data_IF_882160226758
#
_entry.id   IF_882160226758
#
_cell.length_a   1.000
_cell.length_b   1.000
_cell.length_c   1.000
_cell.angle_alpha   90.00
_cell.angle_beta   90.00
_cell.angle_gamma   90.00
#
_symmetry.space_group_name_H-M   'P 1'
#
loop_
_entity.id
_entity.type
_entity.pdbx_description
1 polymer ?
#
# COMPACT_ATOMS: atom_id res chain seq x y z
N UNK A 1 -13.39 -25.82 -10.30
CA UNK A 1 -12.70 -24.96 -10.23
C UNK A 1 -13.15 -23.52 -9.86
N UNK A 2 -14.38 -22.92 -10.14
CA UNK A 2 -14.78 -21.44 -9.29
C UNK A 2 -14.57 -21.31 -7.97
N UNK A 3 -15.23 -22.85 -7.21
CA UNK A 3 -15.06 -22.78 -6.02
C UNK A 3 -13.53 -22.92 -5.34
N UNK A 4 -12.12 -23.17 -5.95
CA UNK A 4 -11.05 -22.91 -5.38
C UNK A 4 -10.52 -21.61 -5.83
N UNK A 5 -11.08 -21.10 -6.71
CA UNK A 5 -10.29 -19.92 -6.98
C UNK A 5 -11.20 -18.45 -5.86
N UNK A 6 -12.60 -19.02 -5.26
CA UNK A 6 -12.86 -18.42 -4.27
C UNK A 6 -12.34 -18.24 -2.98
N UNK A 7 -12.15 -19.81 -2.51
CA UNK A 7 -11.43 -20.05 -1.57
C UNK A 7 -10.05 -19.58 -1.15
N UNK A 8 -9.72 -19.66 -2.56
CA UNK A 8 -8.02 -18.28 -2.39
C UNK A 8 -8.26 -17.09 -2.31
N UNK A 9 -8.84 -16.79 -2.84
CA UNK A 9 -9.57 -15.14 -2.93
C UNK A 9 -9.94 -14.95 -1.57
N UNK A 10 -10.78 -15.70 -0.77
CA UNK A 10 -11.09 -15.07 0.98
C UNK A 10 -9.73 -15.56 1.57
N UNK A 11 -9.10 -16.37 1.36
CA UNK A 11 -7.94 -16.65 2.77
C UNK A 11 -6.72 -15.49 2.26
N UNK A 12 -6.57 -15.15 1.17
CA UNK A 12 -5.86 -14.01 0.73
C UNK A 12 -6.36 -12.66 1.49
N UNK A 13 -7.75 -12.70 1.41
CA UNK A 13 -8.65 -11.34 2.19
C UNK A 13 -8.62 -11.35 3.56
N UNK A 14 -8.67 -12.43 4.33
CA UNK A 14 -8.31 -12.77 5.60
C UNK A 14 -6.94 -12.49 5.92
N UNK A 15 -6.18 -13.11 5.09
CA UNK A 15 -4.79 -12.61 5.53
C UNK A 15 -4.11 -11.26 5.19
N UNK A 16 -4.71 -10.57 4.08
CA UNK A 16 -4.90 -8.97 4.00
C UNK A 16 -4.68 -8.16 5.06
N UNK A 17 -6.28 -8.58 5.69
CA UNK A 17 -7.22 -7.62 6.94
C UNK A 17 -6.18 -7.92 8.10
N UNK A 18 -6.27 -9.29 8.74
CA UNK A 18 -5.14 -9.59 9.63
C UNK A 18 -3.75 -9.04 9.47
N UNK A 19 -3.29 -9.17 8.38
CA UNK A 19 -1.65 -8.32 8.38
C UNK A 19 -2.10 -6.58 8.41
N UNK A 20 -2.89 -5.78 7.77
CA UNK A 20 -3.50 -4.76 8.29
C UNK A 20 -3.38 -4.12 9.36
N UNK A 21 -4.70 -5.25 10.44
CA UNK A 21 -4.81 -4.24 11.31
C UNK A 21 -3.32 -4.54 12.54
N UNK A 22 -2.51 -5.52 12.20
CA UNK A 22 -1.39 -5.84 12.99
C UNK A 22 -0.44 -4.56 12.62
N UNK A 23 -0.04 -4.06 11.18
CA UNK A 23 0.32 -2.61 10.95
C UNK A 23 -0.19 -1.47 11.12
N UNK A 24 -1.45 -1.55 11.26
CA UNK A 24 -1.97 -0.43 12.21
C UNK A 24 -1.51 -0.27 13.26
N UNK A 25 -1.53 -1.46 13.95
CA UNK A 25 -1.18 -1.11 15.60
C UNK A 25 0.68 -0.56 15.96
N UNK A 26 1.48 -0.49 14.90
CA UNK A 26 2.78 -0.08 14.78
C UNK A 26 3.04 1.30 14.49
N UNK A 27 3.87 1.91 15.42
CA UNK A 27 4.20 3.05 14.96
C UNK A 27 4.46 3.40 13.70
N UNK A 28 4.72 4.87 13.33
CA UNK A 28 4.38 5.35 11.95
C UNK A 28 6.45 5.24 11.82
N UNK A 29 7.16 5.46 11.98
CA UNK A 29 8.41 5.02 12.16
C UNK A 29 8.70 3.88 11.93
N UNK A 30 8.19 2.74 12.84
CA UNK A 30 8.40 1.54 12.92
C UNK A 30 7.75 0.81 10.84
N UNK A 31 6.96 1.48 11.07
CA UNK A 31 5.82 0.95 9.17
C UNK A 31 7.43 1.64 8.20
N UNK A 32 7.70 3.02 8.32
CA UNK A 32 9.24 3.32 6.82
C UNK A 32 9.97 2.75 7.14
N UNK A 33 10.41 2.11 8.75
CA UNK A 33 11.68 1.31 8.11
C UNK A 33 11.34 -0.02 7.83
N UNK A 34 9.64 -1.08 8.35
CA UNK A 34 9.94 -1.43 7.33
C UNK A 34 9.16 -1.90 5.92
N UNK A 35 8.54 -1.08 5.53
CA UNK A 35 8.68 -0.16 3.72
C UNK A 35 10.09 -0.68 3.28
N UNK A 36 11.04 0.25 3.68
CA UNK A 36 12.28 0.45 2.60
C UNK A 36 13.27 -0.74 3.30
N UNK A 37 13.00 -1.94 4.23
CA UNK A 37 13.15 -2.82 4.47
C UNK A 37 12.53 -3.92 3.43
N UNK A 38 11.58 -3.78 3.56
CA UNK A 38 10.78 -4.73 2.46
C UNK A 38 10.98 -4.82 0.89
N UNK A 39 11.20 -2.85 0.77
CA UNK A 39 11.33 -2.91 -0.92
C UNK A 39 13.03 -3.38 -1.21
N UNK A 40 13.74 -2.90 -0.29
CA UNK A 40 15.78 -3.48 -0.45
C UNK A 40 15.46 -4.89 -0.52
N UNK A 41 14.36 -5.85 0.26
CA UNK A 41 14.48 -6.83 0.22
C UNK A 41 13.96 -7.54 -1.30
N UNK A 42 12.97 -6.91 -1.39
CA UNK A 42 12.05 -7.37 -2.75
C UNK A 42 13.09 -6.44 -4.26
N UNK A 43 13.77 -6.33 -3.63
CA UNK A 43 14.75 -6.13 -5.07
C UNK A 43 15.75 -6.62 -5.05
N UNK A 44 16.41 -6.87 -3.64
CA UNK A 44 17.28 -8.46 -3.65
C UNK A 44 17.15 -9.56 -4.45
N UNK A 45 15.47 -10.14 -3.90
CA UNK A 45 14.80 -11.36 -4.55
C UNK A 45 14.70 -11.46 -5.73
N UNK A 46 14.34 -10.42 -6.57
CA UNK A 46 14.11 -10.03 -7.91
C UNK A 46 15.53 -10.47 -8.85
N UNK A 47 16.28 -9.79 -7.99
CA UNK A 47 17.90 -10.39 -8.89
C UNK A 47 18.37 -11.69 -8.65
N UNK A 48 17.29 -12.31 -7.85
CA UNK A 48 17.60 -13.86 -7.35
C UNK A 48 17.17 -14.94 -8.58
N UNK A 49 16.10 -14.26 -9.11
CA UNK A 49 15.94 -14.59 -9.93
C UNK A 49 16.79 -14.93 -11.39
N UNK A 50 17.25 -14.10 -11.57
CA UNK A 50 17.73 -13.97 -13.03
C UNK A 50 19.08 -14.97 -12.61
N UNK A 51 19.00 -16.17 -12.96
CA UNK A 51 20.29 -17.28 -13.01
C UNK A 51 19.68 -18.54 -12.70
N UNK A 52 18.48 -19.08 -12.73
CA UNK A 52 18.62 -20.80 -11.39
C UNK A 52 16.93 -21.30 -12.48
N UNK A 53 17.10 -22.06 -12.66
CA UNK A 53 16.35 -23.25 -12.72
C UNK A 53 14.57 -22.76 -12.76
N UNK A 54 13.74 -23.11 -13.61
CA UNK A 54 12.42 -22.59 -13.08
C UNK A 54 11.72 -23.06 -12.00
N UNK A 55 11.94 -23.79 -11.14
CA UNK A 55 11.90 -24.16 -9.70
C UNK A 55 11.68 -22.95 -9.14
N UNK A 56 13.22 -22.50 -9.24
CA UNK A 56 13.87 -21.65 -8.19
C UNK A 56 13.47 -20.46 -8.77
N UNK A 57 13.33 -20.37 -9.93
CA UNK A 57 13.09 -18.84 -10.83
C UNK A 57 11.00 -18.50 -10.14
N UNK A 58 10.08 -19.58 -10.19
CA UNK A 58 9.16 -19.39 -10.01
C UNK A 58 8.74 -19.13 -8.44
N UNK A 59 9.61 -19.74 -7.27
CA UNK A 59 9.77 -19.52 -6.03
C UNK A 59 10.25 -17.99 -5.64
N UNK A 60 11.63 -17.68 -6.28
CA UNK A 60 11.83 -16.11 -5.60
C UNK A 60 10.79 -15.37 -6.62
N UNK A 61 9.68 -15.37 -7.84
CA UNK A 61 8.83 -14.90 -8.36
C UNK A 61 7.84 -14.61 -7.43
N UNK A 62 7.53 -15.25 -6.40
CA UNK A 62 6.62 -15.95 -5.51
C UNK A 62 6.77 -14.90 -4.15
N UNK A 63 7.91 -15.42 -3.58
CA UNK A 63 8.21 -13.94 -2.38
C UNK A 63 8.71 -12.74 -2.82
N UNK A 64 8.91 -12.53 -4.11
CA UNK A 64 9.14 -10.93 -3.96
C UNK A 64 7.91 -10.42 -4.67
N UNK A 65 6.94 -11.19 -5.06
CA UNK A 65 5.38 -10.82 -5.07
C UNK A 65 4.66 -10.42 -3.81
N UNK A 66 4.68 -11.59 -2.39
CA UNK A 66 4.47 -11.11 -1.19
C UNK A 66 5.26 -10.39 -0.38
N UNK A 67 6.58 -9.95 -0.79
CA UNK A 67 7.44 -9.00 -0.16
C UNK A 67 6.58 -7.61 -0.33
N UNK A 68 6.34 -7.39 -2.13
CA UNK A 68 6.01 -6.58 -2.44
C UNK A 68 4.63 -6.08 -2.31
N UNK A 69 3.91 -7.27 -1.89
CA UNK A 69 2.50 -6.61 -1.55
C UNK A 69 2.37 -6.37 -0.08
N UNK A 70 3.46 -6.57 0.86
CA UNK A 70 3.32 -6.29 2.43
C UNK A 70 4.01 -4.69 2.13
N UNK A 71 4.88 -4.38 1.35
CA UNK A 71 5.57 -3.15 1.13
C UNK A 71 4.33 -1.95 0.72
N UNK A 72 3.49 -3.00 -0.06
CA UNK A 72 2.26 -1.85 -0.68
C UNK A 72 1.15 -1.29 0.25
N UNK A 73 1.19 -3.00 1.54
CA UNK A 73 0.16 -2.30 2.49
C UNK A 73 0.64 -1.76 3.37
N UNK A 74 1.75 -1.76 3.72
CA UNK A 74 2.58 -1.10 4.59
C UNK A 74 2.72 0.89 4.28
N UNK A 75 2.97 0.75 2.82
CA UNK A 75 2.63 2.60 2.56
C UNK A 75 1.42 2.86 2.82
N UNK A 76 0.53 1.82 2.10
CA UNK A 76 -0.98 2.68 2.14
C UNK A 76 -1.17 2.67 3.64
N UNK A 77 -0.79 1.79 4.83
CA UNK A 77 -0.85 2.61 6.53
C UNK A 77 -0.93 3.66 6.74
N UNK A 78 0.39 3.75 5.77
CA UNK A 78 1.39 5.20 6.48
C UNK A 78 0.62 5.90 5.39
N UNK A 79 0.30 6.07 4.07
CA UNK A 79 -0.64 7.26 3.33
C UNK A 79 -1.53 7.36 4.23
N UNK A 80 -2.77 6.27 4.64
CA UNK A 80 -4.15 6.64 5.32
C UNK A 80 -4.03 7.77 6.71
N UNK A 81 -2.62 7.58 7.70
CA UNK A 81 -2.41 8.13 8.73
C UNK A 81 -2.72 9.42 8.18
N UNK A 82 -1.63 10.05 7.30
CA UNK A 82 -1.66 11.28 6.97
C UNK A 82 -2.42 11.84 5.82
N UNK A 83 -3.39 11.11 4.87
CA UNK A 83 -4.55 11.26 4.50
C UNK A 83 -5.44 11.49 5.61
N UNK A 84 -5.85 12.63 5.56
CA UNK A 84 -7.48 12.63 6.64
C UNK A 84 -8.30 12.54 5.82
N UNK A 85 -9.53 11.04 5.98
CA UNK A 85 -10.55 11.04 5.73
C UNK A 85 -11.54 11.97 5.07
N UNK A 86 -11.54 12.93 5.50
CA UNK A 86 -12.58 14.15 5.03
C UNK A 86 -11.87 14.71 4.00
N UNK A 87 -10.71 15.04 3.86
CA UNK A 87 -10.02 15.53 2.74
C UNK A 87 -10.04 14.50 1.04
N UNK A 88 -9.92 13.42 1.82
CA UNK A 88 -10.21 11.95 0.83
C UNK A 88 -11.56 11.94 -0.05
N UNK A 89 -12.46 12.03 0.72
CA UNK A 89 -13.92 12.60 -0.09
C UNK A 89 -14.50 13.75 -0.37
N UNK A 90 -13.52 14.76 -0.41
CA UNK A 90 -13.58 16.22 -0.62
C UNK A 90 -12.84 15.80 -1.83
N UNK A 91 -11.61 15.91 -2.23
CA UNK A 91 -11.12 15.46 -2.92
C UNK A 91 -11.73 14.41 -4.13
N UNK A 92 -12.60 13.51 -3.41
CA UNK A 92 -13.16 12.38 -4.43
C UNK A 92 -14.47 13.34 -5.16
N UNK A 93 -15.30 13.68 -4.38
CA UNK A 93 -16.33 14.83 -4.86
C UNK A 93 -15.77 16.24 -6.04
N UNK A 94 -14.48 16.57 -5.83
CA UNK A 94 -14.25 17.35 -6.48
C UNK A 94 -13.32 16.90 -8.02
N UNK A 95 -13.21 15.67 -7.79
CA UNK A 95 -12.41 14.67 -8.99
C UNK A 95 -13.42 14.42 -9.27
N UNK A 96 -14.89 14.16 -8.88
CA UNK A 96 -15.74 13.43 -9.79
C UNK A 96 -16.33 14.67 -10.00
N UNK A 97 -16.19 15.51 -9.63
CA UNK A 97 -17.31 16.99 -10.09
C UNK A 97 -15.85 18.00 -11.13
N UNK A 98 -15.27 17.69 -11.39
CA UNK A 98 -13.99 17.99 -12.51
C UNK A 98 -14.14 19.72 -11.82
N UNK A 99 -13.99 19.67 -10.07
CA UNK A 99 -13.95 21.26 -9.89
C UNK A 99 -12.35 21.17 -9.39
N UNK A 100 -11.47 22.56 -10.11
CA UNK A 100 -10.04 22.63 -9.60
C UNK A 100 -9.47 22.55 -8.56
N UNK A 101 -8.70 21.53 -8.09
CA UNK A 101 -8.03 21.33 -6.78
C UNK A 101 -7.58 23.02 -5.79
N UNK A 102 -7.76 23.87 -7.03
CA UNK A 102 -6.30 25.59 -6.81
C UNK A 102 -7.94 25.97 -5.32
N UNK A 103 -9.16 25.85 -5.59
CA UNK A 103 -9.82 26.63 -4.59
C UNK A 103 -9.81 26.71 -3.07
N UNK A 104 -9.29 25.70 -2.85
CA UNK A 104 -9.32 25.77 -0.93
C UNK A 104 -7.77 25.84 -0.40
N UNK A 105 -6.70 25.61 -1.54
CA UNK A 105 -5.83 26.60 -1.31
C UNK A 105 -5.44 28.10 -0.98
N UNK A 106 -6.41 28.55 -1.77
CA UNK A 106 -6.81 30.17 -1.50
C UNK A 106 -6.95 30.68 -0.50
N UNK A 107 -8.62 29.85 0.15
CA UNK A 107 -9.25 29.91 1.26
C UNK A 107 -8.48 29.69 2.52
N UNK A 108 -7.50 28.36 2.73
CA UNK A 108 -6.75 28.08 3.64
C UNK A 108 -5.30 29.14 3.83
N UNK A 109 -4.85 30.04 2.56
CA UNK A 109 -4.05 31.28 2.79
C UNK A 109 -4.88 32.71 2.92
N UNK A 110 -6.38 32.76 2.67
CA UNK A 110 -6.72 33.77 3.17
C UNK A 110 -7.12 34.30 4.95
N UNK A 111 -7.31 32.87 5.11
CA UNK A 111 -7.59 32.48 6.40
C UNK A 111 -6.17 33.02 7.36
N UNK A 112 -4.80 32.38 7.19
CA UNK A 112 -3.72 32.86 8.01
C UNK A 112 -3.34 34.08 7.62
N UNK A 113 -3.86 35.25 6.97
CA UNK A 113 -3.83 36.38 7.10
C UNK A 113 -4.29 37.56 7.57
N UNK A 114 -5.11 36.79 8.43
CA UNK A 114 -5.98 37.55 9.85
C UNK A 114 -5.16 37.36 10.82
#
# INVERSE_FOLDING_TARGET
>A
MEDTAGIIIEQLARWADAMTRTLAAWDTGTLIVLAVTLTVLAGVTGRATTGGGLIRQILWITVTAILTLIAVATVWTIASRYLPIPELETLLRNLAGHQPLFRSLDTAARILRW
#
